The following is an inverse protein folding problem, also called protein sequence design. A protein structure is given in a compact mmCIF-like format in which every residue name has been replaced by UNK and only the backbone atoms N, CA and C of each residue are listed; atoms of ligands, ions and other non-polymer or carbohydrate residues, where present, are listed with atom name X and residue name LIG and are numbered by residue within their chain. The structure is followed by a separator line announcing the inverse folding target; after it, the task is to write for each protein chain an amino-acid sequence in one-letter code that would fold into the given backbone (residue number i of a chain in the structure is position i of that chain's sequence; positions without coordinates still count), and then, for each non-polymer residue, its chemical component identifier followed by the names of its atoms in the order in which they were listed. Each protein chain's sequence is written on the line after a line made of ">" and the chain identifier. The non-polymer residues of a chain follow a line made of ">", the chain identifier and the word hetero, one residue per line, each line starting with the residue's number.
data_IF_337515375407
#
_entry.id   IF_337515375407
#
_cell.length_a   1.000
_cell.length_b   1.000
_cell.length_c   1.000
_cell.angle_alpha   90.00
_cell.angle_beta   90.00
_cell.angle_gamma   90.00
#
_symmetry.space_group_name_H-M   'P 1'
#
loop_
_entity.id
_entity.type
_entity.pdbx_description
1 polymer ?
#
# COMPACT_ATOMS: atom_id res chain seq x y z
N UNK A 1 -16.47 23.31 18.42
CA UNK A 1 -16.87 23.40 17.10
C UNK A 1 -16.06 22.06 17.05
N UNK A 2 -16.07 20.90 16.87
CA UNK A 2 -15.43 20.07 17.33
C UNK A 2 -15.76 19.24 15.49
N UNK A 3 -14.73 19.34 14.92
CA UNK A 3 -14.80 18.63 13.70
C UNK A 3 -14.47 17.33 13.70
N UNK A 4 -15.99 16.35 13.39
CA UNK A 4 -15.86 15.17 12.92
C UNK A 4 -15.38 14.47 11.81
N UNK A 5 -13.80 14.07 12.15
CA UNK A 5 -13.23 13.06 11.08
C UNK A 5 -13.67 11.61 11.64
N UNK A 6 -15.09 11.53 11.41
CA UNK A 6 -15.55 9.55 11.49
C UNK A 6 -15.89 9.38 10.12
N UNK A 7 -15.06 8.79 9.80
CA UNK A 7 -15.89 7.15 9.00
C UNK A 7 -15.71 7.81 7.44
N UNK A 8 -14.75 7.70 6.95
CA UNK A 8 -15.46 7.03 5.22
C UNK A 8 -15.69 5.54 5.47
N UNK A 9 -16.99 5.64 5.78
CA UNK A 9 -17.37 3.87 5.16
C UNK A 9 -17.20 2.89 4.32
N UNK A 10 -16.78 2.11 4.85
CA UNK A 10 -16.25 0.64 3.77
C UNK A 10 -16.63 0.83 2.55
N UNK A 11 -17.92 1.10 1.84
CA UNK A 11 -18.31 1.06 0.65
C UNK A 11 -17.57 2.30 -0.16
N UNK A 12 -17.62 3.29 0.74
CA UNK A 12 -16.85 4.58 -0.36
C UNK A 12 -15.42 4.13 -0.16
N UNK A 13 -14.74 2.91 0.58
CA UNK A 13 -13.27 2.65 0.07
C UNK A 13 -13.50 1.62 -0.99
N UNK A 14 -14.82 0.86 -0.83
CA UNK A 14 -14.71 -0.39 -1.93
C UNK A 14 -14.93 0.32 -3.52
N UNK A 15 -16.23 1.26 -3.32
CA UNK A 15 -16.38 2.20 -4.47
C UNK A 15 -15.48 3.06 -5.05
N UNK A 16 -14.31 3.80 -4.22
CA UNK A 16 -13.10 4.32 -4.69
C UNK A 16 -12.18 2.71 -5.84
N UNK A 17 -12.08 2.08 -4.50
CA UNK A 17 -11.07 0.98 -5.38
C UNK A 17 -11.43 0.53 -6.92
N UNK A 18 -12.84 0.01 -6.83
CA UNK A 18 -13.88 -0.34 -8.27
C UNK A 18 -13.55 0.82 -9.90
N UNK A 19 -13.99 2.29 -9.10
CA UNK A 19 -13.42 3.09 -10.24
C UNK A 19 -12.04 3.31 -10.73
N UNK A 20 -11.08 3.35 -9.75
CA UNK A 20 -10.13 3.19 -9.66
C UNK A 20 -9.49 2.61 -10.95
N UNK A 21 -9.97 1.16 -10.34
CA UNK A 21 -9.60 0.18 -11.19
C UNK A 21 -9.66 -0.08 -12.51
N UNK A 22 -10.97 0.45 -12.79
CA UNK A 22 -11.78 0.33 -13.96
C UNK A 22 -11.07 0.96 -15.15
N UNK A 23 -10.88 2.14 -14.81
CA UNK A 23 -10.26 3.36 -15.42
C UNK A 23 -8.84 2.59 -15.81
N UNK A 24 -8.18 2.21 -15.06
CA UNK A 24 -6.81 2.12 -15.46
C UNK A 24 -6.32 0.31 -16.21
N UNK A 25 -7.72 -0.32 -16.51
CA UNK A 25 -7.55 -1.57 -17.19
C UNK A 25 -7.48 -1.09 -18.55
N UNK A 26 -7.71 -0.01 -19.03
CA UNK A 26 -8.50 1.12 -20.42
C UNK A 26 -7.18 1.07 -20.94
N UNK A 27 -6.25 0.97 -20.22
CA UNK A 27 -4.93 1.27 -20.71
C UNK A 27 -4.03 0.60 -20.73
N UNK A 28 -3.53 0.11 -21.79
CA UNK A 28 -2.14 -1.04 -21.97
C UNK A 28 -1.40 -1.26 -21.21
N UNK A 29 -1.48 -1.48 -19.79
CA UNK A 29 -0.94 -2.05 -18.79
C UNK A 29 -1.13 -3.62 -18.91
N UNK A 30 0.11 -4.29 -19.11
CA UNK A 30 -0.56 -5.41 -18.90
C UNK A 30 -0.70 -6.08 -17.71
N UNK A 31 -1.42 -7.15 -17.91
CA UNK A 31 -1.61 -8.08 -16.69
C UNK A 31 -1.23 -7.86 -15.32
N UNK A 32 -0.03 -8.77 -16.28
CA UNK A 32 0.96 -8.40 -15.10
C UNK A 32 1.67 -7.76 -14.16
N UNK A 33 2.10 -6.43 -14.89
CA UNK A 33 2.40 -4.86 -14.48
C UNK A 33 1.21 -4.34 -13.87
N UNK A 34 0.03 -4.59 -14.15
CA UNK A 34 -1.30 -4.58 -13.57
C UNK A 34 -1.47 -4.88 -11.50
N UNK A 35 -0.80 -6.33 -11.61
CA UNK A 35 -0.93 -7.05 -10.67
C UNK A 35 0.11 -6.62 -9.74
N UNK A 36 1.24 -6.55 -10.04
CA UNK A 36 2.87 -5.88 -9.59
C UNK A 36 2.35 -4.54 -9.17
N UNK A 37 1.55 -3.61 -9.70
CA UNK A 37 1.36 -2.12 -9.03
C UNK A 37 -0.22 -2.48 -7.91
N UNK A 38 -0.80 -3.68 -8.05
CA UNK A 38 -2.11 -3.62 -7.04
C UNK A 38 -1.22 -4.20 -6.30
N UNK A 39 -0.22 -5.47 -5.89
CA UNK A 39 0.61 -5.75 -4.99
C UNK A 39 1.31 -4.74 -4.18
N UNK A 40 1.93 -3.90 -5.10
CA UNK A 40 2.46 -2.71 -4.60
C UNK A 40 1.86 -1.73 -3.19
N UNK A 41 0.70 -1.90 -4.18
CA UNK A 41 -0.14 -0.59 -3.11
C UNK A 41 -1.35 -1.52 -2.14
N UNK A 42 -1.18 -2.58 -2.25
CA UNK A 42 -1.30 -3.48 -1.05
C UNK A 42 -0.47 -3.17 -0.13
N UNK A 43 0.49 -3.43 -0.30
CA UNK A 43 1.75 -3.22 1.37
C UNK A 43 1.64 -1.44 1.59
N UNK A 44 1.21 -0.27 0.34
CA UNK A 44 1.60 0.77 0.92
C UNK A 44 0.48 0.96 1.82
N UNK A 45 -1.56 0.43 1.82
CA UNK A 45 -1.96 0.33 2.40
C UNK A 45 -2.03 -0.26 3.64
N UNK A 46 -1.37 -1.54 3.89
CA UNK A 46 -1.13 -2.03 4.49
C UNK A 46 -0.31 -1.48 5.99
N UNK A 47 0.68 -0.37 5.61
CA UNK A 47 1.45 0.13 6.33
C UNK A 47 0.22 1.21 7.08
N UNK A 48 -0.52 2.48 6.17
CA UNK A 48 -1.60 2.96 6.12
C UNK A 48 -2.73 2.40 7.53
N UNK A 49 -2.81 1.16 7.31
CA UNK A 49 -3.71 0.78 8.73
C UNK A 49 -3.29 0.79 9.62
N UNK A 50 -2.07 -0.44 9.42
CA UNK A 50 -0.94 -0.11 10.84
C UNK A 50 -1.19 1.34 11.76
N UNK A 51 -0.49 1.97 10.84
CA UNK A 51 -0.74 3.45 11.58
C UNK A 51 -1.88 4.09 11.65
N UNK A 52 -2.92 3.99 11.23
CA UNK A 52 -4.31 4.16 11.38
C UNK A 52 -4.68 3.28 12.78
N UNK A 53 -4.46 2.23 13.14
CA UNK A 53 -4.56 1.01 14.56
C UNK A 53 -3.92 1.63 15.50
N UNK A 54 -2.70 1.87 15.20
CA UNK A 54 -1.87 2.83 16.41
C UNK A 54 -2.47 4.07 16.68
N UNK A 55 -2.94 4.59 15.77
CA UNK A 55 -3.31 6.33 16.10
C UNK A 55 -4.77 6.67 17.05
N UNK A 56 -5.44 4.65 16.85
CA UNK A 56 -6.85 4.86 17.38
C UNK A 56 -6.63 4.52 18.66
N UNK A 57 -5.36 4.23 19.58
CA UNK A 57 -4.89 3.41 20.40
C UNK A 57 -5.27 4.69 21.57
N UNK A 58 -5.86 4.11 22.91
CA UNK A 58 -6.75 5.38 23.76
C UNK A 58 -5.56 5.70 24.67
N UNK A 59 -4.43 6.00 24.16
CA UNK A 59 -3.00 6.29 25.14
C UNK A 59 -1.88 7.25 24.28
N UNK A 60 -2.62 7.66 23.21
CA UNK A 60 -2.18 8.15 21.69
C UNK A 60 -2.03 9.79 22.59
N UNK A 61 -0.92 10.56 22.57
CA UNK A 61 -0.71 11.84 22.97
C UNK A 61 -0.33 12.52 21.73
N UNK A 62 -0.64 13.87 21.95
CA UNK A 62 -0.37 14.51 20.33
C UNK A 62 1.13 14.24 19.84
N UNK A 63 2.36 14.69 20.92
CA UNK A 63 3.67 14.03 20.21
C UNK A 63 3.52 13.04 19.69
N UNK A 64 3.21 11.92 19.54
CA UNK A 64 3.22 10.60 19.83
C UNK A 64 2.69 10.51 18.37
N UNK A 65 1.41 11.16 18.22
CA UNK A 65 0.83 11.49 16.96
C UNK A 65 1.81 11.80 15.60
N UNK A 66 1.67 13.07 16.19
CA UNK A 66 3.14 13.57 15.24
C UNK A 66 4.23 13.10 14.89
N UNK A 67 5.27 12.12 15.77
CA UNK A 67 6.30 11.39 15.52
C UNK A 67 5.88 9.89 14.84
N UNK A 68 4.43 9.63 15.09
CA UNK A 68 4.04 8.32 13.30
C UNK A 68 4.15 9.18 12.51
N UNK A 69 3.49 9.79 12.27
CA UNK A 69 3.08 10.75 11.02
C UNK A 69 4.04 10.71 10.25
N UNK A 70 5.04 11.86 10.86
CA UNK A 70 6.34 11.91 10.51
C UNK A 70 6.96 10.96 9.80
N UNK A 71 7.42 10.19 10.83
CA UNK A 71 7.64 8.45 10.63
C UNK A 71 7.57 7.98 9.35
N UNK A 72 5.52 8.26 9.20
CA UNK A 72 5.27 7.17 7.83
C UNK A 72 5.41 8.68 6.63
N UNK A 73 5.71 9.63 6.56
CA UNK A 73 6.25 10.62 5.16
C UNK A 73 7.77 10.10 5.37
N UNK A 74 8.25 9.70 6.68
CA UNK A 74 9.80 9.54 5.56
C UNK A 74 10.29 8.06 4.98
N UNK A 75 8.91 7.11 5.77
CA UNK A 75 8.89 5.78 5.01
C UNK A 75 8.47 6.26 3.45
N UNK A 76 7.40 6.81 2.94
CA UNK A 76 6.74 6.90 2.18
C UNK A 76 7.88 7.62 1.01
N UNK A 77 8.84 8.41 1.23
CA UNK A 77 9.84 9.32 1.05
C UNK A 77 10.86 8.16 0.42
N UNK A 78 11.34 7.81 1.25
CA UNK A 78 12.25 6.58 1.11
C UNK A 78 11.90 5.67 0.04
N UNK A 79 10.37 5.16 0.21
CA UNK A 79 9.75 4.14 -0.53
C UNK A 79 9.82 4.84 -2.16
N UNK A 80 9.39 6.18 -2.30
CA UNK A 80 9.17 6.61 -3.54
C UNK A 80 10.42 7.29 -4.59
N UNK A 81 11.72 6.97 -3.64
CA UNK A 81 12.70 7.47 -4.17
C UNK A 81 13.40 5.97 -4.88
N UNK A 82 12.95 4.96 -4.55
CA UNK A 82 13.43 3.78 -5.05
C UNK A 82 14.92 3.63 -4.76
N UNK A 83 15.76 3.42 -3.60
CA UNK A 83 16.57 3.63 -2.94
C UNK A 83 16.88 1.77 -3.04
N UNK A 84 17.71 1.39 -3.94
CA UNK A 84 17.77 -0.09 -4.16
C UNK A 84 18.27 -0.92 -3.19
N UNK A 85 18.18 -0.59 -1.60
CA UNK A 85 18.27 -1.06 -0.02
C UNK A 85 17.16 -0.71 0.24
N UNK A 86 15.62 -0.36 0.06
CA UNK A 86 14.75 -0.70 0.87
C UNK A 86 14.55 -2.27 0.40
N UNK A 87 14.76 -3.44 1.22
CA UNK A 87 14.68 -4.26 1.71
C UNK A 87 13.17 -5.28 1.60
N UNK A 88 12.99 -6.01 0.62
CA UNK A 88 11.81 -6.99 0.17
C UNK A 88 10.99 -7.02 1.33
N UNK A 89 11.23 -7.04 2.97
CA UNK A 89 10.71 -7.38 3.90
C UNK A 89 9.61 -5.98 3.90
N UNK A 90 9.93 -4.79 3.54
CA UNK A 90 8.97 -3.65 3.30
C UNK A 90 8.05 -3.52 2.26
N UNK A 91 7.53 -4.77 1.12
CA UNK A 91 6.47 -5.15 0.55
C UNK A 91 6.53 -6.42 0.63
N UNK A 92 6.02 -7.09 1.31
CA UNK A 92 5.57 -8.72 1.60
C UNK A 92 4.93 -9.00 0.14
N UNK A 93 3.93 -8.70 0.28
CA UNK A 93 2.46 -8.62 -1.05
C UNK A 93 3.44 -8.54 -1.81
N UNK A 94 3.76 -7.58 -2.44
CA UNK A 94 4.88 -7.09 -3.94
C UNK A 94 6.46 -8.65 -3.96
N UNK A 95 6.74 -8.80 -3.00
CA UNK A 95 7.60 -9.61 -3.16
C UNK A 95 7.29 -11.17 -3.30
N UNK A 96 6.28 -11.62 -2.36
CA UNK A 96 5.75 -12.77 -2.80
C UNK A 96 5.12 -13.05 -4.07
N UNK A 97 4.39 -12.15 -4.67
CA UNK A 97 3.87 -11.71 -5.84
C UNK A 97 5.14 -11.90 -7.52
N UNK A 98 6.66 -11.47 -6.78
CA UNK A 98 7.57 -11.37 -7.84
C UNK A 98 8.19 -12.73 -7.66
N UNK A 99 8.16 -13.54 -6.48
CA UNK A 99 9.17 -15.17 -6.27
C UNK A 99 7.86 -16.09 -7.17
N UNK A 100 6.79 -15.66 -7.10
CA UNK A 100 5.61 -17.15 -7.35
C UNK A 100 6.14 -16.89 -8.69
N UNK A 101 5.82 -15.68 -9.72
CA UNK A 101 5.60 -15.10 -10.81
C UNK A 101 6.87 -15.01 -11.78
N UNK A 102 8.16 -14.89 -11.26
CA UNK A 102 9.31 -15.25 -11.31
C UNK A 102 9.79 -16.73 -11.91
N UNK A 103 9.23 -17.27 -10.79
CA UNK A 103 9.61 -18.87 -11.19
C UNK A 103 8.74 -19.31 -11.89
N UNK A 104 7.51 -18.87 -11.76
CA UNK A 104 6.92 -19.09 -13.29
C UNK A 104 7.30 -18.99 -15.23
N UNK A 105 8.28 -18.06 -14.89
CA UNK A 105 8.71 -17.95 -16.31
C UNK A 105 9.90 -18.62 -16.40
N UNK A 106 10.42 -19.27 -15.73
CA UNK A 106 11.88 -20.57 -15.74
C UNK A 106 10.81 -21.71 -16.20
N UNK A 107 9.89 -22.01 -15.94
CA UNK A 107 8.86 -23.65 -16.23
C UNK A 107 7.79 -23.57 -17.31
N UNK A 108 7.81 -22.44 -17.82
CA UNK A 108 6.96 -22.69 -19.22
C UNK A 108 8.55 -22.84 -20.04
N UNK A 109 8.90 -23.08 -19.92
CA UNK A 109 10.65 -23.21 -21.21
C UNK A 109 10.86 -24.54 -21.05
N UNK A 110 10.50 -25.70 -20.42
CA UNK A 110 10.74 -26.81 -20.27
C UNK A 110 9.58 -28.18 -20.67
#
# INVERSE_FOLDING_TARGET
>A
MQSSIAGLSTSSKVSFFKTFFNSSAKDCVTYENWLKLLAYLADIFSAFNVLNLTLQDKDVNKSFVQDKVEAMIIKLQRWAKKEGKIGFDAFPALNDFLETNESKLIRQQQ
#
